data_IF_649667349932
#
_entry.id   IF_649667349932
#
_cell.length_a   1.000
_cell.length_b   1.000
_cell.length_c   1.000
_cell.angle_alpha   90.00
_cell.angle_beta   90.00
_cell.angle_gamma   90.00
#
_symmetry.space_group_name_H-M   'P 1'
#
loop_
_entity.id
_entity.type
_entity.pdbx_description
1 polymer ?
#
# COMPACT_ATOMS: atom_id res chain seq x y z
N UNK A 1 -8.64 -10.47 42.84
CA UNK A 1 -8.47 -10.44 41.63
C UNK A 1 -8.10 -8.78 41.34
N UNK A 2 -7.26 -8.95 40.78
CA UNK A 2 -6.19 -7.39 39.81
C UNK A 2 -5.78 -7.66 38.80
N UNK A 3 -6.63 -7.34 37.77
CA UNK A 3 -6.13 -7.81 36.12
C UNK A 3 -7.42 -6.95 35.28
N UNK A 4 -8.16 -6.18 35.53
CA UNK A 4 -8.73 -5.08 34.64
C UNK A 4 -8.62 -3.89 34.39
N UNK A 5 -7.13 -2.94 34.59
CA UNK A 5 -6.88 -1.53 34.45
C UNK A 5 -5.89 -1.49 33.18
N UNK A 6 -5.46 -2.79 32.40
CA UNK A 6 -4.37 -2.42 31.73
C UNK A 6 -5.09 -1.61 30.11
N UNK A 7 -6.63 -2.70 29.76
CA UNK A 7 -6.82 -2.52 28.70
C UNK A 7 -7.49 -0.44 28.56
N UNK A 8 -7.28 0.31 29.44
CA UNK A 8 -8.24 1.65 29.63
C UNK A 8 -6.49 2.68 29.25
N UNK A 9 -5.75 1.89 29.62
CA UNK A 9 -4.36 3.13 29.72
C UNK A 9 -3.58 3.59 28.22
N UNK A 10 -4.23 2.22 27.43
CA UNK A 10 -3.76 1.77 25.62
C UNK A 10 -4.80 3.11 24.78
N UNK A 11 -5.77 3.48 25.36
CA UNK A 11 -6.74 3.96 24.72
C UNK A 11 -6.97 5.63 25.21
N UNK A 12 -6.46 5.76 26.22
CA UNK A 12 -6.02 6.99 26.74
C UNK A 12 -4.51 7.33 25.79
N UNK A 13 -3.47 6.92 25.59
CA UNK A 13 -2.79 7.06 24.71
C UNK A 13 -2.61 7.60 23.28
N UNK A 14 -3.72 7.47 22.58
CA UNK A 14 -4.50 8.13 21.54
C UNK A 14 -4.93 9.84 22.08
N UNK A 15 -5.04 10.37 22.76
CA UNK A 15 -4.92 11.21 23.28
C UNK A 15 -4.55 12.54 22.39
N UNK A 16 -4.18 12.67 21.40
CA UNK A 16 -3.23 14.10 20.63
C UNK A 16 -4.52 14.59 19.62
N UNK A 17 -5.12 15.58 20.26
CA UNK A 17 -6.53 17.01 18.99
C UNK A 17 -5.14 17.77 18.96
N UNK A 18 -4.89 17.61 17.94
CA UNK A 18 -4.74 18.91 16.95
C UNK A 18 -5.97 18.98 15.77
N UNK A 19 -6.26 20.02 15.55
CA UNK A 19 -7.58 20.33 14.56
C UNK A 19 -6.52 21.09 13.47
N UNK A 20 -6.24 20.81 12.40
CA UNK A 20 -7.18 20.50 11.07
C UNK A 20 -6.34 19.23 10.51
N UNK A 21 -6.86 18.35 10.31
CA UNK A 21 -6.50 17.18 9.68
C UNK A 21 -7.27 17.28 8.16
N UNK A 22 -6.23 17.86 7.26
CA UNK A 22 -6.48 17.51 5.71
C UNK A 22 -6.47 16.20 5.45
N UNK A 23 -7.32 16.10 4.12
CA UNK A 23 -7.92 14.45 3.65
C UNK A 23 -6.48 14.45 3.02
N UNK A 24 -5.75 13.28 2.82
CA UNK A 24 -4.81 12.86 2.34
C UNK A 24 -5.36 11.68 1.18
N UNK A 25 -5.20 11.91 0.10
CA UNK A 25 -5.99 11.32 -1.07
C UNK A 25 -4.99 10.72 -2.01
N UNK A 26 -4.46 9.49 -2.51
CA UNK A 26 -3.49 8.83 -3.47
C UNK A 26 -3.98 8.40 -4.47
N UNK A 27 -4.81 8.26 -5.10
CA UNK A 27 -4.92 7.29 -6.65
C UNK A 27 -3.02 6.78 -7.19
N UNK A 28 -3.46 5.63 -7.37
CA UNK A 28 -2.08 5.39 -8.51
C UNK A 28 -2.67 4.32 -9.51
N UNK A 29 -1.55 4.35 -10.31
CA UNK A 29 -1.65 3.40 -11.55
C UNK A 29 -0.30 2.35 -11.08
N UNK A 30 0.06 1.31 -11.13
CA UNK A 30 0.59 0.03 -11.26
C UNK A 30 1.75 -0.42 -12.55
N UNK A 31 2.70 -0.35 -12.55
CA UNK A 31 3.13 -0.94 -13.86
C UNK A 31 4.12 -1.78 -13.86
N UNK A 32 4.34 -3.09 -14.29
CA UNK A 32 5.01 -3.76 -14.48
C UNK A 32 4.74 -5.28 -14.77
N UNK A 33 5.13 -6.60 -14.57
CA UNK A 33 4.89 -7.74 -14.61
C UNK A 33 2.95 -7.90 -14.44
N UNK A 34 3.34 -7.29 -13.42
CA UNK A 34 1.65 -7.02 -13.45
C UNK A 34 0.93 -5.66 -13.37
N UNK A 35 -0.43 -5.27 -13.93
CA UNK A 35 -0.96 -4.17 -14.28
C UNK A 35 -1.77 -3.87 -13.44
N UNK A 36 -2.36 -2.55 -13.03
CA UNK A 36 -2.88 -2.75 -11.79
C UNK A 36 -3.16 -1.21 -11.17
N UNK A 37 -3.85 -0.74 -10.30
CA UNK A 37 -4.42 0.57 -9.70
C UNK A 37 -4.21 0.31 -8.26
N UNK A 38 -4.36 1.47 -7.74
CA UNK A 38 -4.41 1.54 -6.21
C UNK A 38 -4.70 2.98 -6.08
N UNK A 39 -4.96 3.29 -4.21
CA UNK A 39 -5.28 4.23 -3.79
C UNK A 39 -5.46 4.17 -2.29
N UNK A 40 -4.89 5.09 -2.24
CA UNK A 40 -3.97 5.70 -0.40
C UNK A 40 -5.37 6.79 0.16
N UNK A 41 -5.97 6.51 1.12
CA UNK A 41 -6.34 7.44 1.71
C UNK A 41 -6.21 7.25 3.58
N UNK A 42 -6.51 8.85 3.77
CA UNK A 42 -5.98 8.88 5.11
C UNK A 42 -5.54 10.24 5.61
N UNK A 43 -5.06 11.01 6.47
CA UNK A 43 -5.09 11.81 7.33
C UNK A 43 -3.51 13.08 7.12
N UNK A 44 -3.32 14.37 7.00
CA UNK A 44 -2.17 14.40 7.35
C UNK A 44 -1.60 15.11 9.17
N UNK A 45 -0.78 15.49 8.89
CA UNK A 45 0.07 15.86 10.29
C UNK A 45 -0.31 14.88 11.77
N UNK A 46 -0.32 13.62 11.02
CA UNK A 46 -0.90 12.08 12.11
C UNK A 46 0.47 11.38 12.50
N UNK A 47 0.42 10.96 13.46
CA UNK A 47 2.04 10.22 14.17
C UNK A 47 3.16 10.59 14.27
N UNK A 48 2.97 12.06 14.05
CA UNK A 48 4.59 12.37 13.64
C UNK A 48 4.86 12.54 12.47
N UNK A 49 4.23 12.15 11.35
CA UNK A 49 4.58 12.27 9.83
C UNK A 49 3.50 12.99 9.21
N UNK A 50 4.19 13.65 8.36
CA UNK A 50 3.02 14.59 7.51
C UNK A 50 1.81 14.17 6.75
N UNK A 51 2.24 12.72 6.55
CA UNK A 51 0.43 11.96 6.45
C UNK A 51 0.59 10.72 7.02
N UNK A 52 -0.50 9.98 7.02
CA UNK A 52 -0.42 8.61 7.29
C UNK A 52 -1.74 7.99 6.92
N UNK A 53 -1.64 7.18 6.15
CA UNK A 53 -2.60 6.52 5.73
C UNK A 53 -2.89 5.00 5.50
N UNK A 54 -3.82 4.35 5.12
CA UNK A 54 -3.87 3.12 4.31
C UNK A 54 -4.13 3.01 2.58
N UNK A 55 -3.47 2.13 2.07
CA UNK A 55 -3.37 1.87 1.16
C UNK A 55 -3.87 0.55 0.49
N UNK A 56 -4.74 0.53 -0.90
CA UNK A 56 -5.50 -0.88 -1.22
C UNK A 56 -4.61 -0.52 -2.52
N UNK A 57 -4.21 -1.94 -3.12
CA UNK A 57 -3.99 -1.93 -4.60
C UNK A 57 -4.09 -3.22 -5.13
N UNK A 58 -4.50 -3.04 -6.12
CA UNK A 58 -5.07 -4.62 -7.16
C UNK A 58 -4.12 -4.43 -8.66
N UNK A 59 -3.45 -5.46 -8.50
CA UNK A 59 -2.36 -5.72 -9.49
C UNK A 59 -2.87 -6.95 -10.22
N UNK A 60 -2.81 -7.19 -11.54
CA UNK A 60 -3.48 -8.10 -12.29
C UNK A 60 -2.55 -8.80 -13.77
N UNK A 61 -2.19 -10.31 -13.54
CA UNK A 61 -1.69 -10.60 -15.16
C UNK A 61 -2.52 -11.76 -15.38
N UNK A 62 -2.67 -11.53 -16.80
CA UNK A 62 -4.03 -12.48 -17.55
C UNK A 62 -2.78 -13.15 -18.85
N UNK A 63 -2.75 -14.29 -19.21
CA UNK A 63 -2.31 -14.53 -20.53
C UNK A 63 -3.40 -15.81 -20.66
N UNK A 64 -2.76 -16.46 -21.73
CA UNK A 64 -3.73 -17.37 -22.42
C UNK A 64 -3.78 -18.92 -20.97
N UNK A 65 -3.00 -19.06 -20.34
CA UNK A 65 -2.93 -20.41 -19.49
C UNK A 65 -2.81 -19.63 -17.82
N UNK A 66 -3.13 -18.38 -17.81
CA UNK A 66 -2.65 -18.04 -16.53
C UNK A 66 -3.51 -16.84 -16.22
N UNK A 67 -4.30 -16.57 -15.27
CA UNK A 67 -4.68 -15.17 -14.77
C UNK A 67 -4.90 -14.98 -13.00
N UNK A 68 -3.90 -14.12 -12.90
CA UNK A 68 -3.40 -14.41 -11.78
C UNK A 68 -4.19 -12.44 -11.08
N UNK A 69 -4.44 -12.74 -9.39
CA UNK A 69 -4.89 -11.35 -9.38
C UNK A 69 -4.21 -11.06 -7.88
N UNK A 70 -3.63 -9.75 -7.54
CA UNK A 70 -2.82 -9.54 -6.15
C UNK A 70 -3.33 -8.43 -5.51
N UNK A 71 -3.98 -8.73 -4.32
CA UNK A 71 -4.95 -7.73 -3.85
C UNK A 71 -3.71 -7.50 -2.83
N UNK A 72 -3.56 -5.86 -2.52
CA UNK A 72 -2.45 -5.14 -1.35
C UNK A 72 -3.47 -4.61 -0.32
N UNK A 73 -3.12 -4.75 0.44
CA UNK A 73 -3.61 -3.71 2.39
C UNK A 73 -2.30 -3.55 3.02
N UNK A 74 -1.90 -2.23 2.87
CA UNK A 74 -1.13 -1.73 3.64
C UNK A 74 -1.58 -0.52 4.39
N UNK A 75 -0.43 0.01 5.57
CA UNK A 75 -0.45 1.03 6.46
C UNK A 75 0.72 1.66 5.81
N UNK A 76 0.87 2.98 5.74
CA UNK A 76 1.85 4.06 5.27
C UNK A 76 1.40 5.23 5.84
N UNK A 77 2.85 5.90 5.79
CA UNK A 77 3.45 7.40 6.33
C UNK A 77 3.97 8.15 5.05
N UNK A 78 4.18 9.67 5.28
CA UNK A 78 4.85 10.11 4.37
C UNK A 78 5.35 11.06 5.38
N UNK A 79 6.95 11.05 4.95
CA UNK A 79 7.73 12.53 5.39
C UNK A 79 8.33 13.45 4.20
N UNK A 80 8.03 14.75 4.55
CA UNK A 80 8.19 15.33 3.39
C UNK A 80 10.26 15.65 4.17
N UNK A 81 10.47 16.52 3.12
CA UNK A 81 11.90 17.09 3.75
C UNK A 81 12.47 18.36 3.10
N UNK A 82 12.86 19.42 4.15
CA UNK A 82 13.32 20.45 4.03
C UNK A 82 12.38 21.64 4.25
N UNK A 83 12.27 23.09 4.32
CA UNK A 83 11.72 23.97 5.00
C UNK A 83 10.33 24.08 3.73
N UNK A 84 10.83 24.07 2.76
CA UNK A 84 9.92 24.77 1.64
C UNK A 84 9.41 23.19 1.53
N UNK A 85 9.16 21.67 1.83
CA UNK A 85 8.56 20.57 1.95
C UNK A 85 8.06 20.22 0.54
N UNK A 86 8.85 20.11 -0.68
CA UNK A 86 9.32 20.18 -1.83
C UNK A 86 9.03 18.77 -2.12
N UNK A 87 10.07 18.17 -1.24
CA UNK A 87 10.62 16.46 -1.72
C UNK A 87 9.99 15.76 -0.33
N UNK A 88 9.56 14.47 -1.00
CA UNK A 88 9.32 13.54 0.52
C UNK A 88 9.53 12.14 -0.05
N UNK A 89 9.50 11.34 1.31
CA UNK A 89 9.24 9.88 0.69
C UNK A 89 8.03 9.39 1.58
N UNK A 90 7.12 8.17 1.03
CA UNK A 90 6.18 6.98 1.45
C UNK A 90 7.13 5.87 1.94
N UNK A 91 6.25 5.39 2.92
CA UNK A 91 6.60 3.93 3.33
C UNK A 91 5.29 3.62 3.73
N UNK A 92 5.34 2.01 3.08
CA UNK A 92 4.25 1.08 3.44
C UNK A 92 4.56 -0.21 3.75
N UNK A 93 3.61 -0.78 4.72
CA UNK A 93 4.04 -2.46 5.39
C UNK A 93 2.59 -2.62 5.30
N UNK A 94 2.46 -3.87 4.76
CA UNK A 94 0.89 -4.82 5.37
C UNK A 94 1.44 -6.00 4.59
N UNK A 95 0.46 -6.54 4.28
CA UNK A 95 -0.18 -7.78 3.85
C UNK A 95 -0.80 -7.56 2.34
N UNK A 96 -0.63 -8.87 1.41
CA UNK A 96 -0.70 -9.35 -0.14
C UNK A 96 -1.88 -10.68 0.14
N UNK A 97 -2.69 -10.51 -0.43
CA UNK A 97 -3.58 -11.45 -1.22
C UNK A 97 -3.27 -12.03 -2.71
N UNK A 98 -2.69 -13.37 -2.67
CA UNK A 98 -2.63 -13.25 -3.76
C UNK A 98 -3.46 -14.71 -4.32
N UNK A 99 -4.45 -14.46 -5.71
CA UNK A 99 -5.15 -15.26 -5.97
C UNK A 99 -4.76 -16.01 -7.72
N UNK A 100 -4.09 -17.03 -7.70
CA UNK A 100 -3.66 -17.23 -8.84
C UNK A 100 -4.44 -18.64 -9.49
N UNK A 101 -4.90 -18.31 -10.83
CA UNK A 101 -5.77 -19.29 -12.07
C UNK A 101 -4.97 -20.14 -13.08
N UNK A 102 -4.80 -21.68 -12.58
CA UNK A 102 -3.93 -21.91 -14.15
C UNK A 102 -5.47 -23.09 -14.73
N UNK A 103 -5.61 -22.23 -16.12
CA UNK A 103 -6.11 -22.99 -16.97
C UNK A 103 -5.30 -24.22 -17.93
N UNK A 104 -5.39 -25.41 -17.65
CA UNK A 104 -4.48 -26.54 -18.59
C UNK A 104 -5.49 -27.02 -18.76
N UNK A 105 -5.99 -27.60 -20.24
CA UNK A 105 -6.61 -28.56 -21.47
C UNK A 105 -8.03 -28.87 -20.91
N UNK A 106 -8.60 -27.66 -20.32
CA UNK A 106 -9.87 -28.02 -19.54
C UNK A 106 -10.06 -27.80 -18.27
N UNK A 107 -9.08 -28.28 -17.50
CA UNK A 107 -8.63 -27.83 -16.20
C UNK A 107 -8.87 -26.73 -15.47
N UNK A 108 -9.02 -26.57 -14.33
CA UNK A 108 -8.93 -25.06 -13.73
C UNK A 108 -8.44 -25.75 -12.47
N UNK A 109 -6.89 -25.49 -12.28
CA UNK A 109 -6.55 -25.22 -10.86
C UNK A 109 -6.56 -24.24 -10.24
N UNK A 110 -6.26 -23.92 -9.08
CA UNK A 110 -6.65 -22.46 -8.12
C UNK A 110 -5.61 -22.64 -7.13
N UNK A 111 -4.86 -21.38 -7.26
CA UNK A 111 -4.23 -21.18 -5.93
C UNK A 111 -4.27 -20.08 -5.11
N UNK A 112 -4.60 -20.02 -3.56
CA UNK A 112 -4.69 -18.47 -2.92
C UNK A 112 -3.79 -19.08 -2.03
N UNK A 113 -3.13 -17.17 -1.46
CA UNK A 113 -2.30 -17.54 -0.47
C UNK A 113 -1.78 -16.24 0.07
N UNK A 114 -1.54 -15.67 1.70
CA UNK A 114 -1.31 -14.37 1.73
C UNK A 114 0.12 -14.18 1.69
N UNK A 115 0.55 -13.23 1.58
CA UNK A 115 1.73 -12.68 1.77
C UNK A 115 1.80 -11.60 2.38
N UNK A 116 3.26 -11.19 2.54
CA UNK A 116 3.38 -9.40 2.94
C UNK A 116 3.96 -8.83 1.69
N UNK A 117 3.42 -7.68 2.15
CA UNK A 117 3.78 -5.80 1.46
C UNK A 117 4.32 -5.03 1.98
N UNK A 118 5.27 -4.83 0.93
CA UNK A 118 6.01 -3.58 1.26
C UNK A 118 5.90 -2.25 0.03
N UNK A 119 5.86 -1.29 0.58
CA UNK A 119 5.71 -0.06 -0.46
C UNK A 119 6.75 1.20 -0.31
N UNK A 120 7.39 1.84 -1.35
CA UNK A 120 8.12 2.66 -1.00
C UNK A 120 7.95 4.04 -1.90
N UNK A 121 7.51 4.83 -2.19
CA UNK A 121 7.78 5.92 -3.48
C UNK A 121 8.32 7.15 -2.61
N UNK A 122 8.93 7.95 -3.83
CA UNK A 122 9.47 9.34 -3.53
C UNK A 122 7.77 10.78 -4.18
N UNK A 123 8.06 11.26 -3.28
CA UNK A 123 7.05 12.80 -3.28
C UNK A 123 7.84 14.11 -3.64
N UNK A 124 7.47 14.38 -4.84
CA UNK A 124 7.33 15.84 -5.31
C UNK A 124 6.35 16.62 -5.10
N UNK A 125 5.73 17.34 -4.15
CA UNK A 125 4.87 18.95 -4.13
C UNK A 125 4.46 19.63 -5.19
N UNK A 126 3.79 19.85 -5.63
CA UNK A 126 3.99 20.41 -7.19
C UNK A 126 3.17 21.93 -6.93
N UNK A 127 2.25 21.73 -5.68
CA UNK A 127 2.00 22.81 -4.79
C UNK A 127 1.10 22.36 -3.54
N UNK A 128 0.60 23.28 -2.82
CA UNK A 128 -0.01 22.76 -1.90
C UNK A 128 -0.56 21.91 -1.30
N UNK A 129 -1.75 21.91 -2.24
CA UNK A 129 -2.68 20.50 -2.36
C UNK A 129 -2.43 19.21 -3.38
N UNK A 130 -1.43 19.37 -4.05
CA UNK A 130 -0.92 18.91 -5.31
C UNK A 130 0.60 18.12 -5.20
N UNK A 131 0.52 16.92 -4.97
CA UNK A 131 2.23 16.45 -5.22
C UNK A 131 1.98 15.39 -6.37
N UNK A 132 2.70 14.86 -7.26
CA UNK A 132 3.32 13.69 -7.77
C UNK A 132 4.28 12.38 -7.30
N UNK A 133 3.86 11.18 -7.21
CA UNK A 133 4.85 10.17 -6.72
C UNK A 133 5.01 9.02 -7.54
N UNK A 134 6.46 8.45 -7.17
CA UNK A 134 6.90 7.23 -8.23
C UNK A 134 7.59 6.55 -7.10
N UNK A 135 7.25 5.36 -7.21
CA UNK A 135 7.44 4.28 -6.34
C UNK A 135 7.48 2.91 -6.83
N UNK A 136 7.72 2.17 -5.82
CA UNK A 136 7.63 0.43 -6.12
C UNK A 136 7.26 -0.31 -5.13
N UNK A 137 6.37 -1.39 -5.22
CA UNK A 137 5.95 -1.82 -4.75
C UNK A 137 6.03 -3.56 -4.33
N UNK A 138 6.66 -4.77 -3.47
CA UNK A 138 6.80 -5.29 -3.58
C UNK A 138 6.42 -6.24 -2.63
N UNK A 139 5.59 -7.49 -3.07
CA UNK A 139 4.78 -8.14 -2.95
C UNK A 139 5.42 -9.86 -2.29
N UNK A 140 5.47 -10.22 -1.42
CA UNK A 140 6.60 -11.73 -1.11
C UNK A 140 5.40 -12.67 -0.73
N UNK A 141 5.86 -13.80 -1.40
CA UNK A 141 4.45 -15.00 -1.25
C UNK A 141 5.27 -16.63 -1.11
N UNK A 142 5.07 -17.58 0.00
CA UNK A 142 5.73 -18.47 0.11
C UNK A 142 5.50 -19.66 -1.45
N UNK A 143 6.95 -19.51 -1.59
CA UNK A 143 7.19 -20.36 -3.19
C UNK A 143 6.02 -21.56 -3.16
N UNK A 144 5.26 -22.59 -2.08
CA UNK A 144 4.94 -23.65 -2.32
C UNK A 144 3.51 -23.37 -2.82
N UNK A 145 2.74 -22.35 -2.74
CA UNK A 145 1.59 -21.93 -2.57
C UNK A 145 1.42 -20.71 -4.48
N UNK A 146 2.34 -20.41 -4.93
CA UNK A 146 2.17 -19.78 -6.27
C UNK A 146 2.37 -19.97 -7.09
N UNK A 147 2.15 -19.17 -8.88
CA UNK A 147 2.23 -19.65 -9.79
C UNK A 147 3.64 -18.50 -10.58
N UNK A 148 3.74 -17.93 -9.23
CA UNK A 148 4.86 -16.28 -9.03
C UNK A 148 6.40 -17.31 -9.05
N UNK A 149 6.89 -16.80 -10.40
CA UNK A 149 8.68 -18.02 -10.66
C UNK A 149 9.53 -17.23 -9.78
N UNK A 150 9.63 -16.19 -8.92
CA UNK A 150 10.31 -15.69 -7.94
C UNK A 150 9.96 -15.16 -6.26
N UNK A 151 8.78 -15.72 -5.96
CA UNK A 151 8.64 -16.00 -4.78
C UNK A 151 7.95 -13.86 -4.50
N UNK A 152 8.70 -13.16 -5.35
CA UNK A 152 8.83 -11.51 -5.20
C UNK A 152 7.93 -11.22 -6.51
N UNK A 153 6.86 -10.62 -6.50
CA UNK A 153 6.10 -9.73 -7.25
C UNK A 153 6.28 -8.26 -7.41
N UNK A 154 7.24 -7.84 -8.11
CA UNK A 154 6.97 -6.39 -7.94
C UNK A 154 6.64 -5.30 -8.90
N UNK A 155 6.42 -4.27 -8.77
CA UNK A 155 5.62 -3.11 -9.69
C UNK A 155 6.27 -1.96 -9.22
N UNK A 156 6.00 -1.54 -10.40
CA UNK A 156 6.45 0.43 -10.42
C UNK A 156 5.10 1.04 -9.75
N UNK A 157 5.17 1.59 -9.26
CA UNK A 157 3.42 2.86 -8.70
C UNK A 157 4.12 4.57 -9.55
N UNK A 158 3.04 5.04 -10.06
CA UNK A 158 2.97 6.28 -10.33
C UNK A 158 1.77 6.89 -9.62
N UNK A 159 1.99 8.28 -9.18
CA UNK A 159 0.22 8.82 -8.22
C UNK A 159 0.57 9.91 -8.40
N UNK A 160 -0.30 10.42 -8.00
CA UNK A 160 -1.10 11.98 -7.66
C UNK A 160 -1.25 11.94 -5.99
N UNK A 161 -0.63 12.86 -5.11
CA UNK A 161 -0.84 12.84 -4.09
C UNK A 161 -2.32 14.16 -3.98
N UNK A 162 -3.34 14.14 -3.16
CA UNK A 162 -4.15 15.84 -3.06
C UNK A 162 -4.41 15.54 -1.79
N UNK A 163 -4.56 17.21 -1.53
CA UNK A 163 -4.34 17.24 0.65
C UNK A 163 -5.61 18.17 0.12
N UNK A 164 -6.62 18.32 1.28
CA UNK A 164 -7.29 19.61 1.28
C UNK A 164 -7.96 19.01 2.51
#
# INVERSE_FOLDING_TARGET
MKKTHRVLAIATLFSANTFANNIHISPEIKIGPYGGFGIQAGVTDALGFDAAYVSYGRTVYSSSMYDEAIDSYRFGVQQMFGSAKIHGVQFEVGVANYDGKKTKSGDTTKESTLGSSLGAAYVFQATEQVGLRAGIDLNYFPMSDTYIPYDLSTNFNIGMTFTF
#
